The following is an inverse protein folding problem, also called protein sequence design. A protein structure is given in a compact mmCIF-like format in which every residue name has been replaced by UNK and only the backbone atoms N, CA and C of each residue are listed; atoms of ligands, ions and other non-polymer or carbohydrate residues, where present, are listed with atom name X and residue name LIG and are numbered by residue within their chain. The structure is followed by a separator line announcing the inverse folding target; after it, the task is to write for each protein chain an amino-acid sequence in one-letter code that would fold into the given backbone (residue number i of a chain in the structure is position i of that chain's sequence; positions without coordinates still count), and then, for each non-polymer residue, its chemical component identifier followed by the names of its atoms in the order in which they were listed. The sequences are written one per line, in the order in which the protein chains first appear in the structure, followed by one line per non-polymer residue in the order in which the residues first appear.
data_IF_025401915565
#
_entry.id   IF_025401915565
#
_cell.length_a   1.000
_cell.length_b   1.000
_cell.length_c   1.000
_cell.angle_alpha   90.00
_cell.angle_beta   90.00
_cell.angle_gamma   90.00
#
_symmetry.space_group_name_H-M   'P 1'
#
loop_
_entity.id
_entity.type
_entity.pdbx_description
1 polymer ?
#
# COMPACT_ATOMS: atom_id res chain seq x y z
N UNK A 1 64.60 -11.67 14.34
CA UNK A 1 64.58 -10.25 14.62
C UNK A 1 63.10 -9.85 14.12
N UNK A 2 62.23 -9.13 14.96
CA UNK A 2 60.75 -8.90 14.52
C UNK A 2 60.85 -8.28 13.21
N UNK A 3 59.62 -8.33 12.37
CA UNK A 3 59.08 -7.30 11.13
C UNK A 3 57.59 -7.31 10.54
N UNK A 4 56.81 -6.77 11.59
CA UNK A 4 55.60 -6.31 11.19
C UNK A 4 55.38 -5.98 9.22
N UNK A 5 53.92 -6.31 9.19
CA UNK A 5 53.21 -5.45 7.19
C UNK A 5 51.90 -6.25 7.66
N UNK A 6 50.88 -5.37 8.05
CA UNK A 6 49.24 -5.56 7.86
C UNK A 6 49.42 -5.15 6.26
N UNK A 7 48.53 -5.28 5.64
CA UNK A 7 47.53 -4.73 4.83
C UNK A 7 46.43 -5.23 4.57
N UNK A 8 44.96 -4.78 4.77
CA UNK A 8 43.67 -4.56 4.60
C UNK A 8 43.43 -4.96 2.75
N UNK A 9 42.40 -5.53 2.38
CA UNK A 9 41.96 -5.49 1.07
C UNK A 9 40.98 -6.79 0.98
N UNK A 10 40.04 -7.09 0.17
CA UNK A 10 39.14 -5.93 -0.58
C UNK A 10 37.82 -6.17 -0.39
N UNK A 11 36.76 -5.41 -0.52
CA UNK A 11 35.21 -5.25 0.00
C UNK A 11 34.77 -6.41 -0.95
N UNK A 12 33.82 -7.64 -0.38
CA UNK A 12 33.02 -8.49 -0.57
C UNK A 12 31.77 -7.66 -1.05
N UNK A 13 31.79 -7.46 -2.58
CA UNK A 13 30.57 -7.57 -3.59
C UNK A 13 29.57 -7.87 -2.47
N UNK A 14 28.60 -6.71 -1.97
CA UNK A 14 27.09 -7.89 -0.86
C UNK A 14 26.41 -8.29 -1.95
N UNK A 15 26.26 -9.56 -1.53
CA UNK A 15 25.93 -10.73 -2.06
C UNK A 15 24.37 -10.29 -1.81
N UNK A 16 23.31 -9.89 -2.74
CA UNK A 16 21.78 -9.73 -2.56
C UNK A 16 21.41 -11.32 -1.76
N UNK A 17 21.02 -10.98 -0.24
CA UNK A 17 20.29 -12.25 0.36
C UNK A 17 19.18 -13.00 -0.78
N UNK A 18 19.04 -14.36 -1.21
CA UNK A 18 17.90 -15.13 -1.78
C UNK A 18 16.84 -15.40 -1.63
N UNK A 19 15.68 -14.05 -2.22
CA UNK A 19 14.35 -14.50 -2.19
C UNK A 19 13.79 -15.77 -1.68
N UNK A 20 12.98 -15.28 -0.52
CA UNK A 20 12.02 -16.67 0.59
C UNK A 20 11.31 -17.43 -0.71
N UNK A 21 11.79 -18.86 -0.58
CA UNK A 21 11.60 -19.83 -1.30
C UNK A 21 9.73 -20.22 -0.89
N UNK A 22 9.54 -19.76 0.41
CA UNK A 22 8.31 -20.27 0.31
C UNK A 22 6.78 -18.96 0.06
N UNK A 23 5.47 -19.52 0.42
CA UNK A 23 4.57 -18.69 0.87
C UNK A 23 4.07 -19.15 1.81
N UNK A 24 2.53 -17.99 2.33
CA UNK A 24 2.49 -18.17 3.97
C UNK A 24 0.69 -18.26 3.62
N UNK A 25 0.31 -18.92 4.58
CA UNK A 25 -1.62 -18.62 4.69
C UNK A 25 -1.30 -18.56 6.27
N UNK A 26 -1.99 -17.44 6.57
CA UNK A 26 -2.45 -16.97 8.05
C UNK A 26 -4.02 -17.51 8.37
N UNK A 27 -3.92 -18.68 9.21
CA UNK A 27 -5.53 -18.58 9.83
C UNK A 27 -5.34 -18.26 11.50
N UNK A 28 -6.54 -17.80 11.58
CA UNK A 28 -6.89 -16.70 12.49
C UNK A 28 -7.85 -17.45 13.38
N UNK A 29 -7.58 -17.35 14.85
CA UNK A 29 -8.99 -17.71 15.90
C UNK A 29 -8.66 -16.81 16.84
N UNK A 30 -9.54 -16.67 18.21
CA UNK A 30 -9.40 -15.89 19.10
C UNK A 30 -8.01 -16.64 20.07
N UNK A 31 -6.84 -15.48 20.01
CA UNK A 31 -5.84 -15.14 20.64
C UNK A 31 -4.87 -16.29 20.38
N UNK A 32 -5.11 -16.84 19.15
CA UNK A 32 -4.29 -18.10 18.71
C UNK A 32 -3.88 -17.47 16.38
N UNK A 33 -3.06 -17.33 16.46
CA UNK A 33 -2.51 -18.01 14.69
C UNK A 33 -1.96 -19.39 14.43
N UNK A 34 -2.38 -19.27 13.33
CA UNK A 34 -1.66 -20.64 12.50
C UNK A 34 -1.05 -20.04 11.48
N UNK A 35 0.43 -20.46 11.17
CA UNK A 35 0.76 -20.16 10.24
C UNK A 35 1.04 -21.15 9.33
N UNK A 36 0.63 -21.33 8.11
CA UNK A 36 1.08 -22.62 7.18
C UNK A 36 2.39 -21.79 6.50
N UNK A 37 3.11 -22.58 5.93
CA UNK A 37 4.84 -22.38 5.10
C UNK A 37 4.06 -23.43 4.17
N UNK A 38 4.45 -22.96 2.74
CA UNK A 38 4.00 -23.19 1.46
C UNK A 38 5.36 -23.31 0.94
N UNK A 39 5.24 -24.83 -0.09
CA UNK A 39 6.19 -24.46 -0.99
C UNK A 39 5.93 -23.48 -1.74
N UNK A 40 7.00 -22.39 -2.75
CA UNK A 40 5.99 -21.75 -3.31
C UNK A 40 5.95 -21.83 -4.81
N UNK A 41 6.49 -22.69 -5.50
CA UNK A 41 6.01 -23.65 -6.57
C UNK A 41 4.90 -24.25 -6.80
N UNK A 42 4.71 -25.16 -5.72
CA UNK A 42 3.50 -26.10 -5.82
C UNK A 42 2.16 -25.78 -5.14
N UNK A 43 2.71 -24.85 -4.03
CA UNK A 43 1.75 -24.68 -3.36
C UNK A 43 1.19 -25.63 -2.44
N UNK A 44 1.99 -26.67 -2.11
CA UNK A 44 1.78 -27.78 -0.78
C UNK A 44 2.02 -27.09 0.79
N UNK A 45 1.49 -27.64 1.44
CA UNK A 45 2.10 -27.07 2.74
C UNK A 45 3.21 -28.22 3.26
N UNK A 46 4.16 -27.71 3.27
CA UNK A 46 5.64 -28.00 4.04
C UNK A 46 5.89 -28.28 5.25
N UNK A 47 5.18 -26.93 5.94
CA UNK A 47 5.50 -26.75 7.81
C UNK A 47 4.29 -26.00 8.14
N UNK A 48 3.80 -26.05 9.53
CA UNK A 48 3.11 -25.42 10.15
C UNK A 48 3.97 -25.00 11.54
N UNK A 49 3.08 -23.30 11.68
CA UNK A 49 3.93 -23.10 13.43
C UNK A 49 2.14 -22.61 13.91
N UNK A 50 2.09 -22.71 15.18
CA UNK A 50 0.93 -21.93 16.04
C UNK A 50 1.43 -21.17 16.86
N UNK A 51 0.71 -19.68 17.04
CA UNK A 51 1.70 -18.90 18.01
C UNK A 51 0.28 -18.63 19.22
N UNK A 52 0.70 -18.25 20.07
CA UNK A 52 -0.69 -18.00 21.01
C UNK A 52 -0.62 -16.98 21.58
N UNK A 53 -1.46 -15.64 21.43
CA UNK A 53 -0.72 -14.53 22.63
C UNK A 53 -0.69 -15.14 24.11
N UNK A 54 0.57 -14.27 24.97
CA UNK A 54 0.58 -14.40 25.94
C UNK A 54 -0.36 -13.91 27.25
N UNK A 55 -0.93 -14.74 27.87
CA UNK A 55 -1.89 -14.88 28.67
C UNK A 55 -1.71 -13.12 29.36
N UNK A 56 -0.56 -12.60 30.03
CA UNK A 56 -0.09 -11.69 30.12
C UNK A 56 -1.15 -10.47 29.99
N UNK A 57 -1.19 -10.37 28.05
CA UNK A 57 -2.15 -9.18 27.22
C UNK A 57 -3.38 -9.22 27.33
N UNK A 58 -3.82 -10.82 28.40
CA UNK A 58 -5.70 -11.16 28.28
C UNK A 58 -5.67 -11.72 26.67
N UNK A 59 -7.38 -11.38 26.62
CA UNK A 59 -7.65 -12.09 25.30
C UNK A 59 -8.37 -11.08 24.57
N UNK A 60 -9.04 -11.69 23.58
CA UNK A 60 -9.86 -10.89 22.50
C UNK A 60 -8.45 -10.86 21.38
N UNK A 61 -7.58 -10.67 21.46
CA UNK A 61 -7.25 -10.47 20.22
C UNK A 61 -6.95 -11.54 19.18
N UNK A 62 -6.49 -11.00 17.74
CA UNK A 62 -6.51 -12.11 16.79
C UNK A 62 -5.86 -11.40 15.37
N UNK A 63 -5.24 -12.49 15.09
CA UNK A 63 -3.84 -12.38 14.14
C UNK A 63 -4.79 -11.79 12.66
N UNK A 64 -3.87 -10.51 12.59
CA UNK A 64 -5.02 -9.93 10.54
C UNK A 64 -4.18 -10.38 9.65
N UNK A 65 -2.67 -9.87 9.88
CA UNK A 65 -1.69 -10.07 8.86
C UNK A 65 -0.36 -10.36 9.39
N UNK A 66 0.44 -11.05 8.19
CA UNK A 66 1.38 -11.84 8.26
C UNK A 66 2.50 -11.62 7.12
N UNK A 67 3.34 -11.12 7.16
CA UNK A 67 4.23 -10.53 6.07
C UNK A 67 5.91 -11.20 6.60
N UNK A 68 6.41 -11.30 5.43
CA UNK A 68 7.61 -12.80 5.49
C UNK A 68 8.83 -11.65 4.75
N UNK A 69 9.77 -11.14 5.67
CA UNK A 69 10.60 -10.13 4.97
C UNK A 69 12.24 -11.03 4.77
N UNK A 70 12.62 -9.79 3.40
CA UNK A 70 13.99 -10.12 3.04
C UNK A 70 15.11 -10.63 4.19
N UNK A 71 15.11 -9.45 5.32
CA UNK A 71 16.09 -9.48 6.05
C UNK A 71 15.86 -11.12 6.47
N UNK A 72 14.98 -11.97 6.53
CA UNK A 72 14.23 -13.32 7.22
C UNK A 72 14.22 -13.33 8.07
N UNK A 73 13.44 -12.07 9.26
CA UNK A 73 12.62 -11.78 9.92
C UNK A 73 11.03 -12.17 9.49
N UNK A 74 10.04 -12.23 10.75
CA UNK A 74 8.56 -11.69 10.17
C UNK A 74 7.95 -11.11 10.84
N UNK A 75 6.35 -10.61 10.44
CA UNK A 75 5.78 -9.74 10.99
C UNK A 75 4.88 -10.41 11.28
N UNK A 76 4.22 -10.53 12.56
CA UNK A 76 2.89 -11.13 12.76
C UNK A 76 1.98 -9.76 13.54
N UNK A 77 1.09 -9.45 12.79
CA UNK A 77 -0.08 -8.15 13.39
C UNK A 77 -1.12 -8.80 13.67
N UNK A 78 -1.13 -8.51 15.19
CA UNK A 78 -1.93 -8.59 16.56
C UNK A 78 -2.98 -7.47 16.85
N UNK A 79 -4.19 -7.51 16.65
CA UNK A 79 -5.52 -6.71 16.99
C UNK A 79 -5.95 -7.08 17.83
N UNK A 80 -6.61 -5.80 19.01
CA UNK A 80 -8.07 -6.23 19.62
C UNK A 80 -8.26 -5.26 19.94
N UNK A 81 -9.91 -5.59 19.17
CA UNK A 81 -10.65 -4.22 18.67
C UNK A 81 -11.31 -3.70 19.49
N UNK A 82 -11.31 -4.42 20.71
CA UNK A 82 -12.45 -3.47 21.79
C UNK A 82 -12.11 -3.03 22.34
N UNK A 83 -10.50 -3.06 22.58
CA UNK A 83 -9.35 -2.27 23.63
C UNK A 83 -8.59 -1.16 22.59
N UNK A 84 -8.74 -1.21 21.52
CA UNK A 84 -7.91 -0.27 20.01
C UNK A 84 -6.19 -0.77 20.51
N UNK A 85 -6.40 -1.74 20.63
CA UNK A 85 -4.38 -2.19 20.71
C UNK A 85 -4.06 -2.90 19.52
N UNK A 86 -2.72 -3.12 19.36
CA UNK A 86 -2.07 -3.44 18.31
C UNK A 86 -0.68 -4.08 18.54
N UNK A 87 -0.10 -5.01 18.24
CA UNK A 87 1.34 -5.88 18.53
C UNK A 87 1.82 -5.89 17.03
N UNK A 88 2.70 -5.53 16.74
CA UNK A 88 3.63 -6.14 15.88
C UNK A 88 4.86 -7.16 16.37
N UNK A 89 4.18 -8.74 16.53
CA UNK A 89 5.44 -9.71 16.34
C UNK A 89 6.36 -9.83 15.83
N UNK A 90 7.74 -9.59 16.12
CA UNK A 90 8.77 -9.76 15.36
C UNK A 90 9.06 -11.70 15.31
N UNK A 91 9.08 -11.82 14.16
CA UNK A 91 9.78 -13.75 14.32
C UNK A 91 11.15 -13.81 13.70
N UNK A 92 11.96 -14.58 14.35
CA UNK A 92 12.71 -15.35 13.15
C UNK A 92 12.46 -16.18 11.90
N UNK A 93 13.06 -16.37 11.27
CA UNK A 93 13.32 -17.28 9.83
C UNK A 93 12.63 -18.34 10.09
N UNK A 94 12.50 -19.22 11.00
CA UNK A 94 12.03 -20.13 11.85
C UNK A 94 10.40 -20.16 12.67
N UNK A 95 10.13 -18.54 12.58
CA UNK A 95 8.93 -18.49 13.52
C UNK A 95 8.81 -18.45 15.10
N UNK A 96 10.00 -18.58 15.54
CA UNK A 96 10.06 -18.10 16.89
C UNK A 96 10.30 -16.97 17.51
N UNK A 97 9.20 -16.51 17.90
CA UNK A 97 9.34 -14.87 18.59
C UNK A 97 10.45 -14.44 19.22
N UNK A 98 10.80 -13.30 18.56
CA UNK A 98 12.06 -12.56 18.63
C UNK A 98 11.90 -11.30 20.01
N UNK A 99 10.96 -10.41 19.26
CA UNK A 99 10.66 -9.23 20.00
C UNK A 99 8.74 -9.07 19.87
N UNK A 100 8.23 -8.05 20.70
CA UNK A 100 7.21 -7.09 20.20
C UNK A 100 7.30 -5.94 20.13
N UNK A 101 6.72 -5.15 19.17
CA UNK A 101 6.92 -3.70 18.72
C UNK A 101 4.90 -3.26 19.38
N UNK A 102 4.88 -2.24 20.15
CA UNK A 102 3.21 -2.17 20.62
C UNK A 102 3.32 -1.13 19.46
N UNK A 103 2.28 -1.01 18.51
CA UNK A 103 1.34 0.12 17.96
C UNK A 103 0.46 0.88 18.84
N UNK A 104 0.51 1.26 20.10
CA UNK A 104 -0.34 1.72 20.69
C UNK A 104 -0.62 3.15 20.51
N UNK A 105 -1.74 3.64 20.03
CA UNK A 105 -1.83 4.99 19.81
C UNK A 105 -3.07 5.49 21.49
N UNK A 106 -2.62 6.78 21.29
CA UNK A 106 -3.18 7.57 22.40
C UNK A 106 -4.62 7.80 21.32
N UNK A 107 -4.23 8.01 19.93
CA UNK A 107 -5.22 7.80 18.96
C UNK A 107 -4.84 7.14 17.38
N UNK A 108 -5.75 5.97 17.44
CA UNK A 108 -6.84 5.61 17.76
C UNK A 108 -7.52 4.61 18.89
N UNK A 109 -8.62 5.17 19.31
CA UNK A 109 -8.93 4.58 20.48
C UNK A 109 -9.66 3.27 20.34
N UNK A 110 -10.83 2.68 21.00
CA UNK A 110 -11.81 1.93 21.40
C UNK A 110 -12.43 2.21 20.01
N UNK A 111 -13.02 0.69 19.36
CA UNK A 111 -13.88 0.49 17.77
C UNK A 111 -12.88 0.93 16.69
N UNK A 112 -11.57 1.06 16.61
CA UNK A 112 -10.31 0.75 15.43
C UNK A 112 -9.28 -0.11 15.69
N UNK A 113 -9.24 -0.72 14.91
CA UNK A 113 -8.19 -1.91 14.75
C UNK A 113 -7.57 -1.88 13.77
N UNK A 114 -6.04 -2.13 13.96
CA UNK A 114 -5.30 -2.59 12.64
C UNK A 114 -5.84 -3.75 11.95
N UNK A 115 -5.42 -3.22 10.47
CA UNK A 115 -5.62 -4.24 9.43
C UNK A 115 -5.00 -4.78 8.51
N UNK A 116 -3.82 -4.10 8.42
CA UNK A 116 -2.78 -4.86 6.98
C UNK A 116 -1.27 -4.48 8.01
N UNK A 117 -0.38 -4.73 7.63
CA UNK A 117 1.10 -4.08 7.76
C UNK A 117 1.65 -4.60 6.42
N UNK A 118 2.68 -3.42 6.14
CA UNK A 118 3.56 -3.92 4.77
C UNK A 118 4.74 -3.33 5.09
N UNK A 119 5.94 -3.85 5.12
CA UNK A 119 7.04 -3.50 4.76
C UNK A 119 7.60 -2.52 3.91
N UNK A 120 8.07 -1.23 3.34
CA UNK A 120 8.45 -0.73 1.77
C UNK A 120 10.08 -0.85 1.67
N UNK A 121 10.06 -0.86 0.23
CA UNK A 121 11.74 -1.33 0.09
C UNK A 121 12.94 0.07 0.67
N UNK A 122 12.69 1.14 1.07
CA UNK A 122 13.05 2.12 1.41
C UNK A 122 13.10 1.52 3.39
N UNK A 123 12.63 0.53 3.60
CA UNK A 123 12.85 0.13 4.68
C UNK A 123 11.67 0.87 5.64
N UNK A 124 11.15 1.39 5.71
CA UNK A 124 10.00 2.23 6.42
C UNK A 124 8.75 1.29 6.32
N UNK A 125 7.54 1.77 6.68
CA UNK A 125 6.29 0.48 7.04
C UNK A 125 4.78 0.92 6.48
N UNK A 126 3.89 0.41 6.60
CA UNK A 126 2.58 1.07 6.67
C UNK A 126 1.87 -0.11 7.50
N UNK A 127 1.37 0.53 8.33
CA UNK A 127 -0.17 0.43 9.18
C UNK A 127 -1.35 1.00 9.16
N UNK A 128 -2.06 0.18 8.33
CA UNK A 128 -3.46 0.65 8.32
C UNK A 128 -3.99 0.15 9.31
N UNK A 129 -4.94 0.86 9.63
CA UNK A 129 -5.94 0.99 10.82
C UNK A 129 -7.12 1.18 9.68
N UNK A 130 -9.00 0.67 10.68
CA UNK A 130 -10.13 1.04 10.07
C UNK A 130 -10.83 1.44 11.72
N UNK A 131 -11.91 1.80 11.21
CA UNK A 131 -12.84 2.20 12.52
C UNK A 131 -14.39 1.87 12.37
N UNK A 132 -15.01 0.75 12.73
CA UNK A 132 -16.32 0.42 12.47
C UNK A 132 -17.39 1.31 12.36
N UNK A 133 -17.53 2.35 13.26
CA UNK A 133 -18.27 3.14 13.55
C UNK A 133 -18.54 4.30 13.19
N UNK A 134 -17.44 5.21 12.19
CA UNK A 134 -16.89 6.06 11.43
C UNK A 134 -16.89 5.35 10.08
N UNK A 135 -16.93 4.49 9.65
CA UNK A 135 -16.32 3.74 8.65
C UNK A 135 -15.19 4.33 7.65
N UNK A 136 -13.91 4.22 8.48
CA UNK A 136 -12.90 5.30 8.14
C UNK A 136 -11.26 5.06 8.35
N UNK A 137 -10.86 4.45 7.34
CA UNK A 137 -9.55 3.81 6.98
C UNK A 137 -8.55 5.10 7.63
N UNK A 138 -7.06 4.46 8.56
CA UNK A 138 -6.42 5.54 8.49
C UNK A 138 -4.95 4.97 8.14
N UNK A 139 -4.05 5.41 7.22
CA UNK A 139 -2.49 4.56 7.11
C UNK A 139 -1.58 5.31 8.15
N UNK A 140 -0.96 4.36 8.95
CA UNK A 140 0.07 5.18 9.58
C UNK A 140 1.37 4.86 9.02
N UNK A 141 2.30 5.93 8.88
CA UNK A 141 3.64 5.47 8.17
C UNK A 141 4.14 5.24 9.66
N UNK A 142 5.37 4.25 9.15
CA UNK A 142 5.98 3.57 10.07
C UNK A 142 7.66 3.96 9.71
N UNK A 143 8.18 4.05 11.00
CA UNK A 143 9.98 4.26 10.73
C UNK A 143 10.35 2.60 10.66
N UNK A 144 11.72 2.96 10.09
CA UNK A 144 12.49 1.22 10.36
C UNK A 144 12.53 0.88 11.62
N UNK A 145 11.96 0.90 12.32
CA UNK A 145 12.07 0.55 13.74
C UNK A 145 10.45 -0.28 14.27
N UNK A 146 9.56 -0.68 12.73
CA UNK A 146 7.97 -0.49 12.57
C UNK A 146 7.22 0.26 13.87
N UNK A 147 7.60 0.81 14.36
CA UNK A 147 7.00 2.16 15.49
C UNK A 147 6.21 3.17 14.50
N UNK A 148 5.25 4.12 14.78
CA UNK A 148 4.66 5.20 14.43
C UNK A 148 5.77 6.16 13.98
N UNK A 149 6.19 7.00 13.12
CA UNK A 149 7.14 7.69 13.21
C UNK A 149 6.91 9.41 13.18
N UNK A 150 5.40 9.42 13.41
CA UNK A 150 5.36 10.43 13.86
C UNK A 150 4.82 11.54 12.33
N UNK A 151 5.00 11.34 11.11
CA UNK A 151 4.51 11.89 9.99
C UNK A 151 3.25 11.57 9.93
N UNK A 152 2.73 12.53 8.89
CA UNK A 152 0.91 12.95 8.71
C UNK A 152 0.33 11.46 8.01
N UNK A 153 -0.58 11.10 9.08
CA UNK A 153 -1.52 10.04 8.64
C UNK A 153 -2.28 10.34 7.01
N UNK A 154 -2.78 9.51 6.70
CA UNK A 154 -3.59 9.35 5.38
C UNK A 154 -5.11 8.81 6.06
N UNK A 155 -6.35 9.15 5.49
CA UNK A 155 -7.26 8.95 5.47
C UNK A 155 -8.36 8.89 4.51
N UNK A 156 -8.80 7.32 4.62
CA UNK A 156 -9.79 7.00 3.28
C UNK A 156 -10.90 6.41 3.89
N UNK A 157 -11.74 7.31 3.31
CA UNK A 157 -13.74 6.79 3.32
C UNK A 157 -14.00 6.15 1.94
N UNK A 158 -14.37 5.27 2.40
CA UNK A 158 -15.32 4.58 0.72
C UNK A 158 -16.43 5.28 0.47
N UNK A 159 -16.79 5.69 -0.06
CA UNK A 159 -17.83 6.84 -0.74
C UNK A 159 -18.64 6.10 -1.42
N UNK A 160 -18.52 5.32 -2.43
CA UNK A 160 -19.32 4.71 -4.20
C UNK A 160 -19.98 3.28 -3.50
N UNK A 161 -20.97 3.12 -4.08
CA UNK A 161 -21.90 2.17 -4.32
C UNK A 161 -22.50 1.57 -3.13
N UNK A 162 -23.39 0.95 -3.34
CA UNK A 162 -23.96 -0.15 -2.33
C UNK A 162 -23.39 -1.07 -1.03
N UNK A 163 -23.64 -0.72 -0.26
CA UNK A 163 -22.87 -1.16 1.08
C UNK A 163 -21.97 -0.31 1.87
N UNK A 164 -21.59 0.96 1.21
CA UNK A 164 -20.57 1.86 1.35
C UNK A 164 -20.41 2.57 3.01
N UNK A 165 -21.33 2.07 4.06
CA UNK A 165 -21.31 2.32 5.49
C UNK A 165 -20.70 1.10 5.81
N UNK A 166 -20.49 0.08 5.29
CA UNK A 166 -20.16 -1.33 6.28
C UNK A 166 -18.98 -1.57 5.27
N UNK A 167 -18.43 -0.55 3.94
CA UNK A 167 -16.90 -1.15 3.36
C UNK A 167 -16.07 -1.36 4.57
N UNK A 168 -15.14 -2.20 4.35
CA UNK A 168 -13.98 -2.19 5.09
C UNK A 168 -12.79 -2.70 4.09
N UNK A 169 -11.77 -2.37 4.58
CA UNK A 169 -10.24 -2.02 3.99
C UNK A 169 -10.14 -3.67 5.14
N UNK A 170 -9.66 -4.62 3.88
CA UNK A 170 -8.82 -5.58 4.52
C UNK A 170 -6.83 -5.93 3.77
N UNK A 171 -6.65 -5.23 3.39
CA UNK A 171 -5.35 -5.26 2.97
C UNK A 171 -4.46 -4.07 2.45
N UNK A 172 -3.77 -3.93 2.59
CA UNK A 172 -2.47 -2.93 1.91
C UNK A 172 -1.68 -3.65 1.28
N UNK A 173 -1.17 -3.21 -0.51
CA UNK A 173 -0.01 -4.07 -0.76
C UNK A 173 0.88 -3.14 -1.52
N UNK A 174 1.91 -2.93 -1.37
CA UNK A 174 2.56 -2.00 -1.76
C UNK A 174 3.23 -2.56 -3.50
N UNK A 175 3.67 -2.16 -4.62
CA UNK A 175 4.06 -2.32 -5.30
C UNK A 175 4.96 -2.38 -5.98
N UNK A 176 5.65 -3.37 -7.18
CA UNK A 176 7.08 -3.07 -7.67
C UNK A 176 7.47 -1.59 -8.43
N UNK A 177 5.93 -0.89 -8.92
CA UNK A 177 6.12 0.57 -9.29
C UNK A 177 6.22 2.08 -8.49
N UNK A 178 6.29 1.24 -7.31
CA UNK A 178 6.30 2.45 -6.02
C UNK A 178 4.62 2.82 -5.92
N UNK A 179 3.71 2.39 -6.59
CA UNK A 179 2.51 2.49 -6.16
C UNK A 179 1.79 1.69 -4.74
N UNK A 180 0.68 1.33 -4.51
CA UNK A 180 0.22 0.47 -3.81
C UNK A 180 -1.33 0.27 -3.74
N UNK A 181 -2.14 -0.78 -3.16
CA UNK A 181 -3.63 -1.08 -2.97
C UNK A 181 -3.81 -1.27 -2.00
N UNK A 182 -5.35 -0.52 -1.98
CA UNK A 182 -5.63 -1.19 -0.68
C UNK A 182 -7.31 -1.77 -1.00
N UNK A 183 -6.80 -3.13 -1.13
CA UNK A 183 -8.18 -4.02 -0.61
C UNK A 183 -9.60 -4.02 0.03
N UNK A 184 -10.43 -3.60 0.23
CA UNK A 184 -12.05 -3.07 0.50
C UNK A 184 -12.45 -4.36 0.42
N UNK A 185 -13.56 -4.89 1.24
CA UNK A 185 -14.74 -5.66 1.58
C UNK A 185 -16.07 -4.77 1.35
N UNK A 186 -17.11 -5.02 0.10
CA UNK A 186 -18.29 -4.10 0.33
C UNK A 186 -18.93 -5.56 0.91
N UNK A 187 -19.72 -5.34 1.87
CA UNK A 187 -20.61 -6.25 1.78
C UNK A 187 -21.97 -6.33 0.88
N UNK A 188 -22.38 -6.94 0.61
CA UNK A 188 -23.56 -7.47 -0.43
C UNK A 188 -23.51 -6.67 -1.97
N UNK A 189 -22.00 -6.55 -1.82
CA UNK A 189 -21.31 -5.89 -4.21
C UNK A 189 -20.26 -6.68 -4.07
N UNK A 190 -19.38 -7.00 -3.30
CA UNK A 190 -18.11 -8.30 -3.47
C UNK A 190 -16.89 -7.31 -2.70
N UNK A 191 -16.16 -7.27 -3.57
CA UNK A 191 -14.97 -6.42 -3.32
C UNK A 191 -14.26 -5.20 -3.89
N UNK A 192 -13.52 -4.35 -3.05
CA UNK A 192 -13.01 -3.14 -4.55
C UNK A 192 -11.23 -2.91 -4.25
N UNK A 193 -10.78 -2.75 -5.30
CA UNK A 193 -9.62 -2.40 -5.50
C UNK A 193 -9.11 -1.13 -5.50
N UNK A 194 -8.36 -0.19 -4.55
CA UNK A 194 -8.23 0.63 -4.85
C UNK A 194 -6.59 1.33 -5.28
N UNK A 195 -6.48 1.94 -6.18
CA UNK A 195 -5.05 1.65 -6.72
C UNK A 195 -4.86 3.42 -5.84
N UNK A 196 -3.48 3.76 -5.64
CA UNK A 196 -2.99 3.70 -4.71
C UNK A 196 -2.04 5.01 -5.24
N UNK A 197 -1.92 6.27 -5.62
CA UNK A 197 -0.23 6.61 -6.50
C UNK A 197 1.12 6.94 -4.97
N UNK A 198 2.28 6.78 -5.56
CA UNK A 198 3.56 6.59 -4.64
C UNK A 198 3.17 7.39 -3.47
N UNK A 199 2.58 8.01 -3.20
CA UNK A 199 2.12 9.13 -2.07
C UNK A 199 0.81 8.43 -1.11
N UNK A 200 0.63 7.49 -1.64
CA UNK A 200 -0.70 6.68 -0.62
C UNK A 200 -1.49 7.46 -1.36
N UNK A 201 -2.05 8.15 -2.24
CA UNK A 201 -3.21 8.96 -2.11
C UNK A 201 -4.48 8.18 -3.26
N UNK A 202 -5.49 7.75 -3.19
CA UNK A 202 -6.47 7.11 -3.70
C UNK A 202 -6.39 7.52 -4.89
N UNK A 203 -5.83 7.02 -6.30
CA UNK A 203 -5.89 7.77 -7.93
C UNK A 203 -7.09 7.10 -8.57
N UNK A 204 -7.08 5.52 -8.38
CA UNK A 204 -8.51 4.78 -9.12
C UNK A 204 -9.52 3.82 -7.91
N UNK A 205 -10.50 3.46 -8.84
CA UNK A 205 -11.27 2.60 -7.60
C UNK A 205 -11.69 1.44 -8.97
N UNK A 206 -11.74 -0.31 -8.61
CA UNK A 206 -12.11 -1.14 -9.46
C UNK A 206 -12.69 -1.73 -8.39
N UNK A 207 -14.13 -1.99 -8.89
CA UNK A 207 -14.96 -3.31 -8.21
C UNK A 207 -14.39 -4.69 -8.56
N UNK A 208 -14.65 -6.04 -7.87
CA UNK A 208 -14.22 -6.75 -8.10
C UNK A 208 -15.75 -7.64 -7.60
N UNK A 209 -16.38 -8.38 -8.26
CA UNK A 209 -17.40 -9.37 -8.14
C UNK A 209 -16.56 -10.72 -7.02
N UNK A 210 -17.41 -10.90 -6.16
CA UNK A 210 -16.54 -12.56 -5.61
C UNK A 210 -17.53 -13.56 -5.26
N UNK A 211 -17.07 -14.76 -5.30
CA UNK A 211 -18.38 -15.66 -5.07
C UNK A 211 -19.00 -15.55 -4.25
N UNK A 212 -20.21 -16.24 -4.09
CA UNK A 212 -21.20 -16.25 -2.86
C UNK A 212 -20.02 -17.26 -1.46
N UNK A 213 -20.61 -16.45 -0.54
CA UNK A 213 -20.09 -17.21 1.21
C UNK A 213 -18.68 -16.61 1.12
N UNK A 214 -17.97 -16.07 -0.08
CA UNK A 214 -16.21 -15.57 0.44
C UNK A 214 -16.22 -13.93 0.66
N UNK A 215 -15.01 -13.62 1.51
CA UNK A 215 -15.02 -12.11 1.55
C UNK A 215 -13.72 -12.51 1.41
N UNK A 216 -13.52 -11.08 0.86
CA UNK A 216 -11.69 -10.87 0.72
C UNK A 216 -10.69 -10.42 1.77
N UNK A 217 -9.64 -10.91 1.92
CA UNK A 217 -9.05 -11.17 3.33
C UNK A 217 -7.44 -10.77 2.73
N UNK A 218 -6.78 -10.79 1.78
CA UNK A 218 -5.14 -10.60 1.62
C UNK A 218 -5.41 -9.91 -0.09
N UNK A 219 -4.30 -9.00 -0.28
CA UNK A 219 -4.06 -8.39 -1.98
C UNK A 219 -2.83 -8.28 -1.87
N UNK A 220 -1.83 -9.40 -2.56
CA UNK A 220 -0.59 -9.10 -3.29
C UNK A 220 -0.33 -8.67 -4.72
N UNK A 221 1.05 -8.53 -4.43
CA UNK A 221 1.33 -7.70 -6.09
C UNK A 221 2.99 -8.47 -5.92
N UNK A 222 2.92 -8.79 -7.98
CA UNK A 222 4.06 -9.60 -7.69
C UNK A 222 5.24 -9.37 -8.50
N UNK A 223 6.20 -9.51 -8.35
CA UNK A 223 7.63 -8.85 -9.42
C UNK A 223 7.04 -9.39 -10.66
N UNK A 224 6.38 -10.02 -10.95
CA UNK A 224 5.61 -9.93 -12.45
C UNK A 224 4.69 -9.49 -13.05
N UNK A 225 4.33 -8.80 -12.38
CA UNK A 225 2.71 -7.33 -12.18
C UNK A 225 1.59 -8.69 -12.57
N UNK A 226 1.59 -9.75 -12.02
CA UNK A 226 0.39 -10.77 -11.59
C UNK A 226 0.31 -10.29 -10.05
N UNK A 227 -1.03 -10.57 -9.53
CA UNK A 227 -1.62 -10.12 -8.59
C UNK A 227 -2.41 -11.49 -7.54
N UNK A 228 -2.76 -11.77 -6.58
CA UNK A 228 -2.79 -12.46 -5.78
C UNK A 228 -4.07 -11.97 -4.96
N UNK A 229 -4.93 -12.48 -4.79
CA UNK A 229 -5.99 -12.32 -3.82
C UNK A 229 -6.45 -13.14 -3.22
N UNK A 230 -6.11 -13.41 -1.86
CA UNK A 230 -7.02 -13.79 -0.51
C UNK A 230 -8.07 -13.98 -0.29
N UNK A 231 -9.36 -15.23 0.10
CA UNK A 231 -10.64 -15.05 0.04
C UNK A 231 -10.84 -16.20 0.92
N UNK A 232 -11.72 -15.90 1.82
CA UNK A 232 -11.70 -16.82 3.01
C UNK A 232 -13.77 -16.87 3.05
N UNK A 233 -13.55 -18.21 3.25
CA UNK A 233 -14.92 -18.68 3.63
C UNK A 233 -15.10 -18.97 5.44
N UNK A 234 -15.94 -18.37 6.15
CA UNK A 234 -15.80 -18.51 7.31
C UNK A 234 -17.01 -19.29 7.83
N UNK A 235 -17.90 -19.93 7.01
CA UNK A 235 -18.57 -20.92 7.68
C UNK A 235 -18.23 -22.31 7.06
N UNK A 236 -17.17 -22.38 5.74
CA UNK A 236 -16.55 -23.57 5.53
C UNK A 236 -15.53 -23.76 6.10
N UNK A 237 -15.07 -22.58 7.10
CA UNK A 237 -13.01 -22.69 7.50
C UNK A 237 -12.77 -22.86 6.60
N UNK A 238 -12.39 -22.35 5.55
CA UNK A 238 -11.79 -22.38 4.11
C UNK A 238 -11.72 -21.49 3.67
N UNK A 239 -10.44 -21.65 3.12
CA UNK A 239 -9.90 -20.18 2.04
C UNK A 239 -9.73 -20.60 0.66
N UNK A 240 -9.29 -19.37 -0.44
CA UNK A 240 -8.69 -19.80 -1.75
C UNK A 240 -7.87 -18.96 -2.01
N UNK A 241 -6.70 -18.90 -2.67
CA UNK A 241 -6.00 -17.91 -3.26
C UNK A 241 -6.06 -17.70 -4.81
N UNK A 242 -6.36 -17.14 -5.38
CA UNK A 242 -6.76 -16.88 -6.75
C UNK A 242 -5.81 -15.82 -7.38
N UNK A 243 -5.21 -16.21 -8.43
CA UNK A 243 -4.30 -15.49 -9.59
C UNK A 243 -4.04 -15.38 -10.84
N UNK A 244 -3.99 -13.50 -11.17
CA UNK A 244 -4.29 -13.12 -12.13
C UNK A 244 -3.61 -12.64 -12.46
N UNK A 245 -3.30 -11.92 -13.76
CA UNK A 245 -2.20 -11.45 -15.09
C UNK A 245 -1.91 -10.03 -14.62
N UNK A 246 -2.28 -8.96 -13.82
CA UNK A 246 -2.29 -7.91 -13.55
C UNK A 246 -4.13 -7.29 -12.71
N UNK A 247 -3.72 -6.05 -12.11
CA UNK A 247 -4.92 -5.60 -11.42
C UNK A 247 -6.31 -5.07 -12.66
N UNK A 248 -5.58 -5.31 -14.05
CA UNK A 248 -7.17 -5.06 -14.87
C UNK A 248 -8.16 -5.96 -15.14
N UNK A 249 -7.19 -7.29 -14.74
CA UNK A 249 -7.74 -8.46 -15.25
C UNK A 249 -8.79 -9.07 -14.24
N UNK A 250 -8.54 -8.39 -12.51
CA UNK A 250 -8.88 -8.64 -11.12
C UNK A 250 -10.99 -8.63 -11.21
N UNK A 251 -11.59 -8.83 -12.28
CA UNK A 251 -12.95 -8.24 -12.37
C UNK A 251 -14.11 -9.79 -11.61
N UNK A 252 -14.08 -10.62 -11.99
CA UNK A 252 -14.52 -12.23 -11.41
C UNK A 252 -13.99 -12.62 -11.11
N UNK A 253 -13.91 -13.29 -9.77
CA UNK A 253 -13.45 -13.98 -9.04
C UNK A 253 -14.18 -15.35 -9.34
N UNK A 254 -13.44 -16.71 -9.69
CA UNK A 254 -14.07 -17.80 -10.20
C UNK A 254 -14.61 -18.63 -8.80
N UNK A 255 -15.39 -19.26 -8.81
CA UNK A 255 -16.11 -19.97 -7.97
C UNK A 255 -15.17 -21.19 -7.47
N UNK A 256 -14.91 -21.39 -6.24
CA UNK A 256 -14.12 -22.97 -6.02
C UNK A 256 -14.79 -23.70 -6.95
N UNK A 257 -13.59 -24.33 -7.33
CA UNK A 257 -14.17 -25.74 -8.67
C UNK A 257 -12.87 -26.39 -9.00
N UNK A 258 -12.98 -27.91 -9.01
CA UNK A 258 -11.58 -28.74 -9.12
C UNK A 258 -10.90 -28.45 -10.27
N UNK A 259 -11.78 -27.94 -11.70
CA UNK A 259 -10.94 -27.70 -12.52
C UNK A 259 -10.31 -26.36 -12.60
N UNK A 260 -10.03 -25.31 -11.51
CA UNK A 260 -9.47 -24.16 -11.34
C UNK A 260 -8.67 -23.57 -10.72
N UNK A 261 -8.37 -25.38 -10.13
CA UNK A 261 -6.79 -25.57 -8.86
C UNK A 261 -5.87 -25.23 -9.80
N UNK A 262 -5.26 -24.13 -9.02
CA UNK A 262 -3.89 -23.70 -9.73
C UNK A 262 -3.49 -22.41 -9.20
N UNK A 263 -2.51 -22.18 -9.57
CA UNK A 263 -1.32 -20.71 -9.91
C UNK A 263 -1.09 -20.27 -10.70
N UNK A 264 -2.16 -20.69 -12.02
CA UNK A 264 -2.17 -19.76 -13.36
C UNK A 264 -3.11 -18.52 -13.64
N UNK A 265 -2.83 -18.06 -14.72
CA UNK A 265 -3.90 -16.90 -14.71
C UNK A 265 -5.23 -17.14 -14.37
N UNK A 266 -5.99 -16.77 -13.80
CA UNK A 266 -7.65 -17.02 -13.32
C UNK A 266 -7.94 -18.53 -12.81
N UNK A 267 -6.65 -18.88 -12.18
CA UNK A 267 -6.76 -19.80 -11.40
C UNK A 267 -6.91 -19.88 -10.20
N UNK A 268 -7.71 -20.97 -9.21
CA UNK A 268 -7.76 -20.15 -7.48
C UNK A 268 -7.02 -21.57 -6.87
N UNK A 269 -6.12 -21.17 -5.93
CA UNK A 269 -5.42 -22.84 -5.11
C UNK A 269 -6.49 -22.67 -3.83
N UNK A 270 -7.47 -23.78 -3.15
CA UNK A 270 -7.97 -24.23 -2.57
C UNK A 270 -7.33 -24.77 -1.18
N UNK A 271 -7.67 -23.35 0.07
CA UNK A 271 -7.15 -23.85 1.01
C UNK A 271 -8.34 -23.99 2.49
N UNK A 272 -7.77 -25.64 3.59
CA UNK A 272 -9.00 -26.08 4.30
C UNK A 272 -9.82 -27.10 3.73
N UNK A 273 -11.09 -27.34 4.36
CA UNK A 273 -11.61 -26.61 5.58
C UNK A 273 -10.41 -27.06 6.74
N UNK A 274 -10.09 -25.90 7.97
CA UNK A 274 -10.01 -25.52 8.87
C UNK A 274 -10.89 -25.59 9.99
N UNK A 275 -11.77 -26.36 10.62
CA UNK A 275 -12.52 -26.26 11.35
C UNK A 275 -12.25 -25.18 12.60
N UNK A 276 -13.29 -24.19 13.44
CA UNK A 276 -12.68 -23.12 14.47
C UNK A 276 -11.91 -22.19 13.88
N UNK A 277 -11.05 -21.95 12.67
CA UNK A 277 -10.33 -21.25 12.37
C UNK A 277 -10.79 -20.46 11.08
N UNK A 278 -10.51 -18.96 10.99
CA UNK A 278 -10.43 -18.19 9.89
C UNK A 278 -9.27 -18.19 8.81
N UNK A 279 -9.69 -18.33 8.00
CA UNK A 279 -8.44 -17.55 6.87
C UNK A 279 -8.45 -16.58 7.18
N UNK A 280 -6.91 -15.61 7.62
CA UNK A 280 -6.86 -14.33 7.57
C UNK A 280 -6.10 -13.91 6.32
N UNK A 281 -5.53 -14.24 5.57
CA UNK A 281 -4.39 -13.90 4.56
C UNK A 281 -3.68 -14.93 3.74
N UNK A 282 -3.15 -14.50 2.75
CA UNK A 282 -2.17 -15.30 2.11
C UNK A 282 -1.52 -13.78 1.98
N UNK A 283 0.51 -14.62 2.02
CA UNK A 283 1.23 -13.60 1.62
C UNK A 283 2.79 -14.44 1.08
N UNK A 284 3.34 -13.81 0.17
CA UNK A 284 4.53 -14.19 -0.09
C UNK A 284 5.57 -13.38 -0.68
N UNK A 285 6.93 -13.43 -0.03
CA UNK A 285 7.67 -12.19 -0.20
C UNK A 285 7.98 -12.00 -1.31
N UNK A 286 7.87 -10.36 -1.73
CA UNK A 286 7.42 -10.36 -3.31
C UNK A 286 8.56 -9.37 -3.81
N UNK A 287 8.67 -8.24 -2.38
CA UNK A 287 9.49 -6.85 -2.24
C UNK A 287 10.57 -6.98 -1.66
N UNK A 288 12.02 -7.47 -2.66
CA UNK A 288 13.11 -7.20 -2.65
C UNK A 288 13.54 -5.71 -3.02
N UNK A 289 15.17 -5.62 -2.26
CA UNK A 289 15.65 -4.20 -3.03
C UNK A 289 16.13 -4.82 -4.26
N UNK A 290 15.60 -3.55 -5.89
CA UNK A 290 15.96 -3.56 -6.37
C UNK A 290 14.61 -3.96 -7.36
N UNK A 291 14.12 -4.73 -7.13
CA UNK A 291 12.52 -5.54 -7.25
C UNK A 291 11.39 -4.94 -7.22
N UNK A 292 11.16 -4.54 -5.92
CA UNK A 292 10.41 -3.31 -5.56
C UNK A 292 11.42 -2.35 -5.66
N UNK A 293 10.98 -1.17 -6.41
CA UNK A 293 11.92 0.67 -6.27
C UNK A 293 10.98 0.63 -4.29
N UNK A 294 12.40 1.41 -3.92
CA UNK A 294 11.40 1.92 -2.80
C UNK A 294 10.17 2.92 -3.05
N UNK A 295 9.14 3.10 -2.90
CA UNK A 295 8.33 3.90 -3.05
C UNK A 295 8.87 5.21 -3.51
N UNK A 296 8.78 5.84 -4.69
CA UNK A 296 9.43 7.24 -4.86
C UNK A 296 8.56 8.33 -3.49
N UNK A 297 9.74 8.62 -2.82
CA UNK A 297 9.38 9.61 -2.22
C UNK A 297 9.23 11.33 -2.88
N UNK A 298 8.44 11.62 -2.79
CA UNK A 298 8.55 13.38 -3.30
C UNK A 298 8.35 14.41 -1.45
N UNK A 299 9.47 13.85 -1.29
CA UNK A 299 9.75 14.92 -0.24
C UNK A 299 9.53 16.39 0.05
N UNK A 300 9.76 16.90 -1.11
CA UNK A 300 9.80 18.23 -1.61
C UNK A 300 7.81 18.33 -2.02
N UNK A 301 7.29 17.47 -1.81
CA UNK A 301 5.77 17.40 -2.52
C UNK A 301 5.14 19.01 -2.13
N UNK A 302 4.29 19.55 -3.18
CA UNK A 302 3.45 20.81 -2.90
C UNK A 302 2.19 20.30 -2.27
N UNK A 303 1.59 20.40 -0.81
CA UNK A 303 0.65 19.61 0.16
C UNK A 303 -0.52 19.87 -1.45
N UNK A 304 -1.35 18.97 -1.33
CA UNK A 304 -2.83 18.80 -2.52
C UNK A 304 -3.85 19.58 -1.95
N UNK A 305 -4.19 20.58 -2.93
CA UNK A 305 -5.29 21.01 -2.06
C UNK A 305 -6.90 20.69 -2.53
N UNK A 306 -7.92 20.41 -2.06
CA UNK A 306 -8.74 19.51 -2.25
C UNK A 306 -10.02 20.48 -3.19
N UNK A 307 -9.68 22.12 -2.62
CA UNK A 307 -10.60 22.81 -3.50
C UNK A 307 -10.25 23.84 -4.53
N UNK A 308 -10.35 24.66 -5.53
CA UNK A 308 -9.71 25.80 -5.77
C UNK A 308 -9.17 26.72 -4.55
N UNK A 309 -8.01 27.15 -4.41
CA UNK A 309 -7.88 27.94 -3.42
C UNK A 309 -8.11 29.39 -3.64
N UNK A 310 -8.11 30.23 -2.53
CA UNK A 310 -8.87 31.71 -2.58
C UNK A 310 -7.83 32.79 -2.91
N UNK A 311 -6.72 32.53 -2.59
CA UNK A 311 -5.27 32.61 -2.54
C UNK A 311 -4.20 32.23 -3.62
N UNK A 312 -3.13 33.38 -4.19
CA UNK A 312 -2.38 32.86 -5.66
C UNK A 312 -0.93 32.29 -4.52
N UNK A 313 -0.93 32.94 -3.18
CA UNK A 313 -0.21 32.15 -2.56
C UNK A 313 -0.15 30.68 -1.90
N UNK A 314 -1.24 30.12 -1.95
CA UNK A 314 -1.54 28.71 -1.77
C UNK A 314 -1.00 27.48 -2.62
N UNK A 315 -1.11 28.05 -3.49
CA UNK A 315 -0.93 27.10 -4.62
C UNK A 315 0.39 26.62 -4.70
N UNK A 316 1.38 27.45 -3.95
CA UNK A 316 3.21 26.80 -3.89
C UNK A 316 3.65 26.95 -5.26
N UNK A 317 3.00 28.09 -6.37
CA UNK A 317 4.28 29.02 -7.43
C UNK A 317 5.49 29.44 -6.69
N UNK A 318 5.00 29.87 -5.80
CA UNK A 318 6.62 31.27 -5.27
C UNK A 318 6.96 30.43 -3.74
N UNK A 319 8.13 30.53 -3.30
CA UNK A 319 8.93 30.39 -2.25
C UNK A 319 8.57 31.14 -1.08
N UNK A 320 7.51 32.34 -1.21
CA UNK A 320 6.76 33.36 -0.60
C UNK A 320 6.40 34.60 -1.03
N UNK A 321 5.15 35.12 -0.85
CA UNK A 321 4.36 36.20 -1.51
C UNK A 321 5.09 37.49 -1.76
N UNK A 322 5.83 38.02 -1.08
CA UNK A 322 6.28 39.50 -0.62
C UNK A 322 7.13 39.24 -1.84
N UNK A 323 8.30 38.28 -2.47
CA UNK A 323 9.35 38.39 -3.31
C UNK A 323 8.81 37.97 -4.53
N UNK A 324 7.94 37.23 -4.78
CA UNK A 324 7.63 36.63 -6.29
C UNK A 324 8.59 36.03 -6.64
N UNK A 325 8.95 35.26 -6.02
CA UNK A 325 10.11 34.07 -6.29
C UNK A 325 9.54 32.84 -6.56
N UNK A 326 9.63 32.62 -7.79
CA UNK A 326 9.43 31.09 -8.39
C UNK A 326 9.69 30.04 -7.32
N UNK A 327 8.94 28.99 -6.75
CA UNK A 327 9.22 28.23 -5.93
C UNK A 327 10.56 26.52 -7.43
N UNK A 328 11.40 26.53 -6.24
CA UNK A 328 12.04 25.68 -6.95
C UNK A 328 11.43 24.36 -7.60
N UNK A 329 10.50 24.10 -7.04
CA UNK A 329 9.02 22.81 -7.53
C UNK A 329 8.49 23.05 -8.81
N UNK A 330 8.74 24.17 -8.94
CA UNK A 330 7.30 24.96 -10.15
C UNK A 330 8.50 25.35 -11.17
N UNK A 331 8.12 24.10 -12.49
CA UNK A 331 9.43 23.52 -13.08
C UNK A 331 9.18 25.17 -14.56
N UNK A 332 9.78 25.54 -15.32
CA UNK A 332 9.84 26.04 -16.13
C UNK A 332 9.42 25.41 -17.81
N UNK A 333 8.64 25.97 -18.28
CA UNK A 333 8.26 25.11 -19.60
C UNK A 333 7.86 26.31 -20.71
N UNK A 334 8.40 25.73 -21.47
CA UNK A 334 7.59 26.55 -22.95
C UNK A 334 6.95 25.30 -23.80
N UNK A 335 6.08 26.11 -24.51
CA UNK A 335 5.14 25.02 -25.42
C UNK A 335 6.16 24.47 -26.94
N UNK A 336 6.28 22.99 -27.50
CA UNK A 336 6.79 22.88 -28.88
C UNK A 336 6.06 23.65 -29.77
N UNK A 337 5.20 24.04 -29.96
CA UNK A 337 4.25 24.57 -30.70
C UNK A 337 3.24 26.37 -29.96
N UNK A 338 3.53 27.13 -29.96
CA UNK A 338 3.12 28.67 -29.23
C UNK A 338 2.41 28.89 -30.64
N UNK A 339 1.10 29.12 -29.58
CA UNK A 339 0.04 29.86 -30.84
C UNK A 339 0.02 31.18 -30.04
N UNK A 340 0.20 31.99 -30.98
CA UNK A 340 0.18 33.27 -31.00
C UNK A 340 -1.07 33.59 -30.47
N UNK A 341 -0.98 35.10 -29.50
CA UNK A 341 -2.22 35.84 -29.30
C UNK A 341 -1.63 36.99 -28.44
N UNK A 342 -2.25 38.07 -28.20
CA UNK A 342 -2.30 39.38 -27.50
C UNK A 342 -1.27 40.06 -27.36
N UNK A 343 -0.37 39.82 -27.66
CA UNK A 343 1.21 40.95 -27.41
C UNK A 343 2.07 40.38 -25.66
N UNK A 344 1.08 40.26 -24.92
CA UNK A 344 1.55 39.62 -23.74
C UNK A 344 2.91 38.76 -23.63
N UNK A 345 3.77 39.36 -22.84
CA UNK A 345 4.89 38.45 -22.32
C UNK A 345 4.35 36.89 -21.43
N UNK A 346 4.76 35.73 -21.99
CA UNK A 346 3.89 34.69 -21.14
C UNK A 346 4.96 33.97 -20.26
N UNK A 347 4.74 33.71 -18.79
CA UNK A 347 5.97 32.75 -18.43
C UNK A 347 4.94 31.61 -17.86
N UNK A 348 5.44 29.99 -18.18
CA UNK A 348 4.63 28.99 -17.76
C UNK A 348 5.49 28.24 -16.73
N UNK A 349 5.00 27.59 -16.01
CA UNK A 349 5.19 26.42 -14.85
C UNK A 349 4.45 25.78 -14.68
N UNK A 350 5.05 24.47 -14.73
CA UNK A 350 4.34 22.89 -14.19
C UNK A 350 5.03 22.08 -12.65
N UNK A 351 4.48 22.16 -11.73
CA UNK A 351 4.82 21.25 -11.07
C UNK A 351 4.23 19.77 -11.27
N UNK A 352 4.89 18.66 -11.27
CA UNK A 352 4.09 17.22 -11.37
C UNK A 352 4.62 16.69 -10.21
N UNK A 353 3.88 16.10 -9.06
CA UNK A 353 4.12 15.42 -7.78
C UNK A 353 5.61 14.51 -8.73
N UNK A 354 6.57 14.55 -7.53
CA UNK A 354 7.61 13.62 -7.92
C UNK A 354 6.83 12.37 -8.02
N UNK A 355 7.56 10.80 -8.47
CA UNK A 355 6.93 9.55 -8.21
C UNK A 355 5.99 9.72 -9.53
N UNK A 356 5.09 10.52 -9.87
CA UNK A 356 3.86 10.27 -10.37
C UNK A 356 4.22 10.56 -12.23
N UNK A 357 3.42 9.51 -12.80
CA UNK A 357 4.02 10.18 -14.64
C UNK A 357 2.53 10.56 -14.83
N UNK A 358 2.72 11.16 -15.97
CA UNK A 358 1.78 11.54 -17.04
C UNK A 358 1.32 10.05 -17.71
N UNK A 359 0.40 9.70 -18.30
CA UNK A 359 -0.43 8.74 -18.87
C UNK A 359 -0.54 8.96 -20.74
N UNK A 360 0.13 8.74 -21.08
CA UNK A 360 0.42 9.10 -22.47
C UNK A 360 0.28 7.92 -23.37
N UNK A 361 -0.84 7.10 -22.53
CA UNK A 361 -1.14 5.79 -23.82
C UNK A 361 -2.25 6.36 -25.10
N UNK A 362 -3.29 7.49 -24.60
CA UNK A 362 -4.17 7.74 -25.71
C UNK A 362 -3.13 9.41 -25.94
N UNK A 363 -2.87 10.01 -26.91
CA UNK A 363 -2.15 10.73 -27.36
C UNK A 363 -3.24 11.85 -27.20
N UNK A 364 -4.66 11.83 -27.39
CA UNK A 364 -5.76 12.96 -27.74
C UNK A 364 -5.69 13.15 -25.74
N UNK A 365 -5.85 12.18 -25.09
CA UNK A 365 -6.22 12.17 -23.91
C UNK A 365 -5.07 11.77 -22.50
N UNK A 366 -4.12 12.94 -22.80
CA UNK A 366 -3.25 12.80 -21.37
C UNK A 366 -3.61 12.80 -20.06
N UNK A 367 -3.62 11.90 -19.23
CA UNK A 367 -3.83 11.72 -18.17
C UNK A 367 -3.11 12.14 -16.73
N UNK A 368 -2.57 13.22 -16.62
CA UNK A 368 -2.22 14.30 -15.97
C UNK A 368 -2.25 13.49 -13.98
N UNK A 369 -1.13 13.47 -13.61
CA UNK A 369 -1.37 12.89 -11.86
C UNK A 369 -2.20 13.93 -11.68
N UNK A 370 -2.54 13.22 -10.12
CA UNK A 370 -3.39 14.21 -9.59
C UNK A 370 -2.43 14.82 -8.55
N UNK A 371 -2.77 16.19 -8.11
CA UNK A 371 -1.65 17.22 -7.22
C UNK A 371 -1.07 18.35 -8.52
N UNK A 372 -1.26 17.63 -9.89
CA UNK A 372 -0.19 18.20 -10.89
C UNK A 372 -0.98 19.82 -10.93
N UNK A 373 0.24 20.35 -11.17
CA UNK A 373 -0.19 22.49 -11.29
C UNK A 373 0.24 22.82 -12.56
N UNK A 374 -0.49 23.57 -13.15
CA UNK A 374 0.30 24.44 -14.59
C UNK A 374 0.31 25.76 -14.26
N UNK A 375 1.29 26.71 -14.07
CA UNK A 375 0.55 28.51 -14.00
C UNK A 375 1.05 28.76 -15.21
N UNK A 376 0.35 30.09 -15.72
CA UNK A 376 0.77 30.74 -16.50
C UNK A 376 0.37 32.04 -16.52
N UNK A 377 1.49 33.18 -16.65
CA UNK A 377 1.74 34.41 -15.74
C UNK A 377 1.73 35.33 -17.73
N UNK A 378 0.70 36.36 -17.36
CA UNK A 378 0.96 37.55 -18.48
C UNK A 378 1.23 38.60 -17.84
N UNK A 379 2.27 39.02 -18.64
CA UNK A 379 2.69 40.48 -18.37
C UNK A 379 3.01 40.92 -19.64
N UNK A 380 2.11 42.45 -19.00
CA UNK A 380 2.19 43.37 -20.29
C UNK A 380 2.96 44.89 -19.31
N UNK A 381 3.70 45.41 -20.84
CA UNK A 381 4.29 46.67 -19.88
C UNK A 381 5.30 46.84 -18.74
N UNK A 382 5.10 45.36 -18.80
CA UNK A 382 6.46 44.84 -17.52
C UNK A 382 5.60 44.79 -16.32
N UNK A 383 4.10 44.99 -16.19
CA UNK A 383 3.05 44.22 -14.86
C UNK A 383 2.91 43.11 -15.68
N UNK A 384 2.52 42.62 -14.36
CA UNK A 384 2.00 41.31 -14.30
C UNK A 384 0.50 41.44 -14.05
N UNK A 385 -0.26 41.34 -14.58
CA UNK A 385 -1.78 41.59 -15.16
C UNK A 385 -2.76 40.17 -14.77
N UNK A 386 -2.02 38.86 -14.88
CA UNK A 386 -2.67 37.95 -14.41
C UNK A 386 -1.97 36.78 -14.35
N UNK A 387 -2.10 35.83 -13.55
CA UNK A 387 -1.63 34.38 -13.33
C UNK A 387 -2.89 33.54 -13.47
N UNK A 388 -2.92 32.71 -14.29
CA UNK A 388 -4.20 31.70 -14.30
C UNK A 388 -3.25 30.06 -13.47
N UNK A 389 -4.50 29.46 -12.94
CA UNK A 389 -3.92 28.21 -12.29
C UNK A 389 -4.62 27.34 -12.79
N UNK A 390 -4.14 25.97 -13.61
CA UNK A 390 -4.81 24.31 -13.83
C UNK A 390 -4.61 23.86 -13.18
N UNK A 391 -5.14 23.20 -12.07
CA UNK A 391 -4.76 22.32 -11.30
C UNK A 391 -5.78 20.82 -11.13
N UNK A 392 -5.00 19.37 -11.23
CA UNK A 392 -5.54 18.16 -11.33
C UNK A 392 -5.85 17.89 -9.64
N UNK A 393 -7.77 18.15 -8.93
CA UNK A 393 -7.89 17.89 -8.21
C UNK A 393 -8.21 16.31 -7.91
N UNK A 394 -8.81 15.50 -8.35
CA UNK A 394 -9.26 14.15 -8.33
C UNK A 394 -9.59 13.77 -9.58
#
# INVERSE_FOLDING_TARGET
TAGSGGTAGTGGAGGVAPRDPYAYVLWSKPDTARIWTLDRTTGNRIAERTLTMTASHGTGWSARDFDALRDGTRRLVWTRPAMGETLIWVLDAAMNFAAEIPNTASDPKQGWFSVSYARLADGTGRLLWFNTDAATAVMWPLGSGDTYNGSAKKYYTFTSGSGVSAAAPVSYAPSPDGTARILWNVPGSGASVWHLDPLDDRAVEKPITLPAGYAARSYSVMDTGRVRIGLGNDSAASGQVCTFRSDGTVTNIPAPSTGTAGWGDNQCQPFGPEAGWTFAGYTVEDCGPGRCPAPCVDTDRIPHLPTPPDLLSKPGLYTGTATGTISPRALAFEPAYELWSDGAVKSRHAYIPKCAKIDTSDMDHWSIPVGSRFWKQFVRDGVRVETRLIHRYG
#
